data_IF_371702897248
#
_entry.id   IF_371702897248
#
_cell.length_a   1.000
_cell.length_b   1.000
_cell.length_c   1.000
_cell.angle_alpha   90.00
_cell.angle_beta   90.00
_cell.angle_gamma   90.00
#
_symmetry.space_group_name_H-M   'P 1'
#
loop_
_entity.id
_entity.type
_entity.pdbx_description
1 polymer ?
#
# COMPACT_ATOMS: atom_id res chain seq x y z
N UNK A 1 5.56 -50.92 44.01
CA UNK A 1 6.20 -49.58 44.71
C UNK A 1 6.61 -48.04 43.66
N UNK A 2 5.16 -47.27 44.76
CA UNK A 2 5.44 -46.09 43.35
C UNK A 2 6.92 -45.53 44.31
N UNK A 3 7.10 -44.44 42.92
CA UNK A 3 8.85 -44.14 43.00
C UNK A 3 8.87 -43.11 44.12
N UNK A 4 10.15 -42.89 44.72
CA UNK A 4 10.75 -41.41 44.72
C UNK A 4 11.87 -40.61 44.37
N UNK A 5 11.78 -39.49 44.23
CA UNK A 5 12.96 -38.50 43.71
C UNK A 5 14.32 -39.30 43.72
N UNK A 6 14.89 -39.57 45.13
CA UNK A 6 15.97 -40.01 45.40
C UNK A 6 16.65 -41.04 44.93
N UNK A 7 15.11 -41.92 44.88
CA UNK A 7 15.33 -43.72 44.11
C UNK A 7 15.29 -43.10 42.34
N UNK A 8 14.95 -42.18 41.85
CA UNK A 8 15.66 -41.82 40.27
C UNK A 8 16.67 -41.07 40.19
N UNK A 9 17.54 -39.90 41.48
CA UNK A 9 18.12 -39.68 40.96
C UNK A 9 19.23 -40.64 40.79
N UNK A 10 19.41 -41.51 42.20
CA UNK A 10 20.48 -42.22 42.00
C UNK A 10 20.09 -43.53 41.34
N UNK A 11 19.34 -43.75 40.27
CA UNK A 11 19.15 -44.58 39.51
C UNK A 11 20.67 -44.60 38.07
N UNK A 12 20.89 -45.72 37.90
CA UNK A 12 22.07 -45.38 37.32
C UNK A 12 21.83 -46.31 35.63
N UNK A 13 21.65 -45.92 34.36
CA UNK A 13 22.07 -46.32 33.21
C UNK A 13 22.88 -47.83 33.40
N UNK A 14 21.91 -48.48 32.44
CA UNK A 14 22.65 -50.35 32.15
C UNK A 14 22.78 -50.38 30.50
N UNK A 15 23.14 -51.58 30.13
CA UNK A 15 23.51 -51.89 28.85
C UNK A 15 22.35 -51.90 28.23
N UNK A 16 21.04 -52.12 29.16
CA UNK A 16 19.52 -52.26 28.32
C UNK A 16 18.89 -51.28 28.76
N UNK A 17 17.49 -50.67 28.19
CA UNK A 17 17.30 -49.88 28.87
C UNK A 17 16.39 -50.45 29.90
N UNK A 18 16.11 -49.31 31.03
CA UNK A 18 15.41 -49.60 31.97
C UNK A 18 14.38 -49.09 32.29
N UNK A 19 13.15 -49.96 33.01
CA UNK A 19 11.76 -48.80 33.58
C UNK A 19 11.47 -49.00 35.03
N UNK A 20 12.01 -48.02 35.72
CA UNK A 20 11.48 -48.15 36.74
C UNK A 20 9.82 -47.33 36.94
N UNK A 21 8.77 -48.49 37.21
CA UNK A 21 7.53 -48.26 37.61
C UNK A 21 7.52 -47.08 38.65
N UNK A 22 6.09 -46.26 38.72
CA UNK A 22 5.63 -45.08 39.69
C UNK A 22 4.35 -46.34 39.76
N UNK A 23 3.52 -46.56 38.74
CA UNK A 23 2.22 -47.32 39.40
C UNK A 23 0.92 -46.47 38.25
N UNK A 24 0.08 -47.02 38.16
CA UNK A 24 -1.25 -46.58 36.78
C UNK A 24 -0.53 -46.33 35.76
N UNK A 25 0.57 -47.44 35.28
CA UNK A 25 0.37 -46.84 34.05
C UNK A 25 1.93 -46.07 33.88
N UNK A 26 2.24 -45.53 35.01
CA UNK A 26 3.05 -44.32 34.78
C UNK A 26 4.65 -45.40 35.43
N UNK A 27 5.95 -44.87 34.11
CA UNK A 27 7.48 -45.40 34.63
C UNK A 27 8.46 -44.70 34.05
N UNK A 28 9.61 -44.53 34.33
CA UNK A 28 10.54 -43.89 34.15
C UNK A 28 11.47 -44.83 33.09
N UNK A 29 11.78 -44.31 31.57
CA UNK A 29 11.87 -45.25 31.15
C UNK A 29 13.46 -44.32 30.57
N UNK A 30 15.01 -44.95 30.97
CA UNK A 30 16.22 -45.10 31.30
C UNK A 30 16.78 -45.78 30.21
N UNK A 31 17.32 -44.59 29.18
CA UNK A 31 17.76 -45.65 28.22
C UNK A 31 19.44 -45.11 28.29
N UNK A 32 20.16 -46.64 27.78
CA UNK A 32 21.67 -47.19 28.26
C UNK A 32 22.81 -45.75 27.57
N UNK A 33 21.93 -44.46 26.98
CA UNK A 33 23.04 -43.14 27.13
C UNK A 33 22.43 -42.71 28.22
N UNK A 34 21.76 -42.82 29.78
CA UNK A 34 21.35 -42.07 29.73
C UNK A 34 20.19 -41.11 30.25
N UNK A 35 19.38 -41.09 29.09
CA UNK A 35 17.97 -39.95 28.85
C UNK A 35 17.24 -40.92 30.12
N UNK A 36 16.52 -40.01 30.70
CA UNK A 36 14.90 -40.39 31.13
C UNK A 36 14.12 -39.74 31.17
N UNK A 37 13.06 -40.56 30.56
CA UNK A 37 11.97 -40.30 29.99
C UNK A 37 10.77 -40.73 30.87
N UNK A 38 9.78 -40.04 30.87
CA UNK A 38 8.64 -40.31 31.41
C UNK A 38 7.58 -40.78 30.89
N UNK A 39 6.92 -42.16 30.68
CA UNK A 39 6.12 -43.20 30.03
C UNK A 39 5.17 -43.42 30.68
N UNK A 40 3.23 -43.38 29.89
CA UNK A 40 2.49 -43.80 30.38
C UNK A 40 2.46 -44.76 29.74
N UNK A 41 1.94 -46.68 29.83
CA UNK A 41 1.37 -47.37 29.27
C UNK A 41 -0.05 -47.54 29.49
N UNK A 42 -0.94 -47.54 28.64
CA UNK A 42 -2.59 -47.77 28.43
C UNK A 42 -2.91 -48.36 27.28
N UNK A 43 -4.23 -48.54 27.76
CA UNK A 43 -4.64 -48.98 26.37
C UNK A 43 -6.18 -48.39 25.90
N UNK A 44 -5.82 -48.45 24.54
CA UNK A 44 -7.16 -47.42 23.89
C UNK A 44 -7.43 -48.38 23.07
N UNK A 45 -8.82 -48.97 22.65
CA UNK A 45 -9.92 -50.00 21.74
C UNK A 45 -9.42 -51.31 21.42
N UNK A 46 -9.01 -51.61 22.71
CA UNK A 46 -8.34 -53.06 22.83
C UNK A 46 -6.79 -53.13 22.82
N UNK A 47 -6.20 -52.16 21.94
CA UNK A 47 -4.79 -51.73 22.01
C UNK A 47 -4.05 -51.65 23.36
N UNK A 48 -2.79 -51.99 23.15
CA UNK A 48 -2.04 -51.33 24.26
C UNK A 48 -0.99 -50.32 23.53
N UNK A 49 -0.94 -49.38 24.05
CA UNK A 49 -0.11 -47.93 23.79
C UNK A 49 0.50 -47.28 24.94
N UNK A 50 1.56 -46.75 24.15
CA UNK A 50 2.36 -45.60 24.85
C UNK A 50 3.05 -44.27 24.68
N UNK A 51 2.55 -43.30 26.00
CA UNK A 51 2.34 -41.74 25.78
C UNK A 51 3.44 -41.49 26.38
N UNK A 52 4.15 -40.39 26.14
CA UNK A 52 5.76 -39.90 26.49
C UNK A 52 4.67 -38.68 26.93
N UNK A 53 5.18 -38.37 28.75
CA UNK A 53 4.83 -37.44 29.28
C UNK A 53 6.14 -36.50 29.80
N UNK A 54 7.23 -36.62 29.29
CA UNK A 54 8.25 -35.78 29.25
C UNK A 54 9.48 -35.91 29.70
N UNK A 55 10.09 -35.40 29.97
CA UNK A 55 11.80 -36.01 30.15
C UNK A 55 12.24 -35.91 31.78
N UNK A 56 12.99 -36.33 32.49
CA UNK A 56 13.51 -35.71 33.62
C UNK A 56 14.89 -34.86 33.73
N UNK A 57 15.05 -34.09 33.93
CA UNK A 57 14.13 -33.36 35.93
C UNK A 57 13.84 -32.53 35.01
N UNK A 58 13.58 -32.01 33.76
CA UNK A 58 12.56 -30.81 33.52
C UNK A 58 10.84 -30.78 33.79
N UNK A 59 10.83 -32.78 33.37
CA UNK A 59 8.96 -32.53 34.44
C UNK A 59 9.54 -33.54 35.76
N UNK A 60 9.33 -32.88 36.70
CA UNK A 60 9.20 -33.33 38.09
C UNK A 60 8.40 -34.80 38.09
N UNK A 61 8.49 -35.99 39.27
CA UNK A 61 7.82 -36.60 39.53
C UNK A 61 6.22 -36.48 39.86
N UNK A 62 5.96 -35.20 40.29
CA UNK A 62 4.98 -34.58 40.77
C UNK A 62 4.05 -34.38 39.17
N UNK A 63 4.97 -33.20 38.21
CA UNK A 63 4.03 -33.00 37.05
C UNK A 63 3.81 -34.23 36.00
N UNK A 64 4.77 -35.62 36.54
CA UNK A 64 4.76 -36.61 35.58
C UNK A 64 3.09 -37.73 35.98
N UNK A 65 2.85 -37.63 37.37
CA UNK A 65 1.82 -38.24 38.32
C UNK A 65 0.80 -36.76 37.58
N UNK A 66 0.64 -35.78 37.40
CA UNK A 66 -0.39 -34.39 37.10
C UNK A 66 -0.84 -34.83 35.74
N UNK A 67 0.40 -34.98 35.46
CA UNK A 67 -0.35 -35.95 33.29
C UNK A 67 -0.76 -37.46 32.93
N UNK A 68 -0.32 -38.03 33.97
CA UNK A 68 -0.85 -39.38 33.88
C UNK A 68 -1.61 -39.16 34.52
N UNK A 69 -2.59 -38.62 35.40
CA UNK A 69 -4.11 -38.11 36.06
C UNK A 69 -5.11 -37.47 34.91
N UNK A 70 -4.32 -36.66 34.03
CA UNK A 70 -5.14 -35.78 32.76
C UNK A 70 -5.31 -36.82 31.89
N UNK A 71 -4.13 -37.79 31.49
CA UNK A 71 -4.52 -38.91 29.99
C UNK A 71 -5.12 -40.18 30.51
N UNK A 72 -5.56 -40.43 32.08
CA UNK A 72 -6.70 -41.21 32.52
C UNK A 72 -7.98 -40.52 32.39
N UNK A 73 -7.98 -39.03 32.85
CA UNK A 73 -8.95 -38.47 32.62
C UNK A 73 -9.81 -38.82 30.97
N UNK A 74 -8.99 -38.32 30.35
CA UNK A 74 -9.28 -38.46 28.92
C UNK A 74 -9.52 -39.59 28.15
N UNK A 75 -8.81 -40.61 28.82
CA UNK A 75 -9.21 -41.90 28.09
C UNK A 75 -10.80 -42.71 29.10
N UNK A 76 -11.47 -42.45 30.19
CA UNK A 76 -12.48 -41.98 30.52
C UNK A 76 -13.59 -41.46 29.82
N UNK A 77 -13.31 -40.61 29.34
CA UNK A 77 -14.04 -39.66 28.21
C UNK A 77 -13.97 -40.34 26.92
N UNK A 78 -13.13 -41.55 26.58
CA UNK A 78 -13.27 -42.32 25.30
C UNK A 78 -12.28 -41.90 24.17
N UNK A 79 -11.75 -40.58 24.83
CA UNK A 79 -10.28 -40.21 23.87
C UNK A 79 -9.36 -40.58 23.86
N UNK A 80 -8.00 -41.01 22.59
CA UNK A 80 -7.01 -41.27 22.99
C UNK A 80 -6.30 -40.33 23.44
N UNK A 81 -5.24 -40.17 24.76
CA UNK A 81 -4.44 -39.23 24.55
C UNK A 81 -3.25 -38.56 24.15
N UNK A 82 -2.66 -40.02 23.21
CA UNK A 82 -1.59 -39.78 22.11
C UNK A 82 -2.35 -38.82 21.03
N UNK A 83 -3.37 -39.38 20.78
CA UNK A 83 -4.18 -38.45 19.24
C UNK A 83 -4.61 -37.29 19.35
N UNK A 84 -5.01 -36.77 20.88
CA UNK A 84 -5.21 -35.63 20.82
C UNK A 84 -3.59 -35.05 21.17
N UNK A 85 -3.25 -35.03 21.79
CA UNK A 85 -1.80 -34.29 22.00
C UNK A 85 -1.12 -34.42 20.21
N UNK A 86 -1.38 -35.03 19.67
CA UNK A 86 -1.03 -34.88 17.62
C UNK A 86 -1.85 -33.71 17.38
N UNK A 87 -3.23 -33.92 17.51
CA UNK A 87 -3.91 -33.02 16.95
C UNK A 87 -3.82 -31.20 17.30
N UNK A 88 -3.50 -31.39 19.07
CA UNK A 88 -3.07 -30.13 19.92
C UNK A 88 -1.98 -29.47 19.05
N UNK A 89 -0.53 -30.25 18.35
CA UNK A 89 0.58 -30.15 17.99
C UNK A 89 -0.16 -29.33 16.67
N UNK A 90 -0.68 -30.47 15.73
CA UNK A 90 -0.92 -30.10 14.41
C UNK A 90 -1.49 -29.00 14.53
N UNK A 91 -2.35 -28.85 15.34
CA UNK A 91 -3.30 -27.33 15.27
C UNK A 91 -2.49 -25.77 15.77
N UNK A 92 -1.59 -26.41 16.70
CA UNK A 92 -0.89 -24.71 16.68
C UNK A 92 0.65 -24.81 15.49
N UNK A 93 0.84 -25.36 15.39
CA UNK A 93 1.39 -25.95 13.74
C UNK A 93 0.72 -24.98 12.52
N UNK A 94 -0.75 -25.11 12.23
CA UNK A 94 -1.01 -24.71 11.32
C UNK A 94 -1.74 -23.39 11.88
N UNK A 95 -1.74 -22.90 12.84
CA UNK A 95 -2.29 -21.82 13.39
C UNK A 95 -1.33 -20.92 13.31
N UNK A 96 -0.16 -21.11 13.37
CA UNK A 96 1.20 -20.21 13.52
C UNK A 96 1.40 -20.02 11.69
N UNK A 97 1.14 -21.08 11.02
CA UNK A 97 0.93 -21.19 9.33
C UNK A 97 0.07 -20.15 9.00
N UNK A 98 -1.34 -20.08 9.83
CA UNK A 98 -2.31 -19.53 9.17
C UNK A 98 -2.54 -18.68 10.22
N UNK A 99 -1.38 -17.51 10.20
CA UNK A 99 -1.27 -16.33 11.16
C UNK A 99 -1.94 -15.14 10.19
N UNK A 100 -2.44 -14.22 11.12
CA UNK A 100 -2.75 -13.09 9.92
C UNK A 100 -1.53 -12.51 9.04
N UNK A 101 -0.64 -12.17 9.65
CA UNK A 101 0.90 -12.06 8.80
C UNK A 101 1.27 -13.10 8.00
N UNK A 102 1.15 -13.95 8.13
CA UNK A 102 1.60 -15.33 7.12
C UNK A 102 0.57 -15.39 5.37
N UNK A 103 -0.97 -15.42 5.99
CA UNK A 103 -1.25 -14.92 4.88
C UNK A 103 -1.33 -13.69 3.88
N UNK A 104 -1.16 -12.69 4.65
CA UNK A 104 -0.98 -11.09 4.47
C UNK A 104 0.02 -11.36 3.49
N UNK A 105 0.79 -11.75 4.08
CA UNK A 105 2.63 -11.74 3.20
C UNK A 105 1.95 -12.63 1.64
N UNK A 106 1.25 -13.60 1.68
CA UNK A 106 0.87 -15.00 0.47
C UNK A 106 0.76 -14.36 -0.40
N UNK A 107 -0.80 -13.19 0.00
CA UNK A 107 -1.84 -12.25 -0.41
C UNK A 107 -0.61 -11.21 -1.57
N UNK A 108 -0.04 -10.30 -0.44
CA UNK A 108 0.62 -9.38 -1.32
C UNK A 108 1.79 -10.12 -2.01
N UNK A 109 2.39 -11.01 -1.82
CA UNK A 109 3.22 -11.82 -2.95
C UNK A 109 2.10 -11.97 -4.24
N UNK A 110 1.04 -12.66 -4.32
CA UNK A 110 0.27 -13.12 -5.47
C UNK A 110 -0.37 -12.01 -5.82
N UNK A 111 -0.29 -10.64 -5.15
CA UNK A 111 -1.06 -9.62 -5.81
C UNK A 111 -0.24 -8.18 -6.51
N UNK A 112 1.26 -8.41 -5.31
CA UNK A 112 2.02 -6.93 -5.94
C UNK A 112 2.79 -7.04 -7.28
N UNK A 113 2.83 -7.86 -8.63
CA UNK A 113 3.02 -8.48 -9.76
C UNK A 113 2.21 -7.46 -10.33
N UNK A 114 0.91 -7.14 -9.97
CA UNK A 114 -0.30 -6.47 -10.74
C UNK A 114 -0.40 -5.19 -10.65
N UNK A 115 0.31 -4.20 -9.75
CA UNK A 115 0.30 -3.37 -9.04
C UNK A 115 2.15 -2.57 -9.62
N UNK A 116 1.81 -1.11 -9.27
CA UNK A 116 2.73 -0.35 -9.97
C UNK A 116 3.88 -0.69 -8.25
N UNK A 117 5.17 -0.83 -8.57
CA UNK A 117 6.16 -0.74 -7.46
C UNK A 117 6.29 -0.18 -6.11
N UNK A 118 5.55 1.40 -5.93
CA UNK A 118 5.43 2.11 -5.64
C UNK A 118 4.00 1.64 -4.74
N UNK A 119 2.96 0.94 -5.37
CA UNK A 119 1.97 1.19 -4.48
C UNK A 119 2.13 -0.43 -3.77
N UNK A 120 2.83 -1.42 -4.24
CA UNK A 120 2.96 -2.30 -3.57
C UNK A 120 4.08 -2.08 -2.30
N UNK A 121 5.14 -1.62 -2.25
CA UNK A 121 5.19 -1.22 -1.41
C UNK A 121 4.59 -0.28 -0.13
N UNK A 122 3.45 1.03 -0.90
CA UNK A 122 3.03 0.90 0.35
C UNK A 122 1.84 0.38 0.75
N UNK A 123 1.05 -0.62 0.30
CA UNK A 123 0.46 -1.45 1.13
C UNK A 123 1.22 -2.32 1.93
N UNK A 124 2.49 -2.77 1.39
CA UNK A 124 3.10 -3.93 2.52
C UNK A 124 3.81 -2.88 4.02
N UNK A 125 3.95 -1.97 3.68
CA UNK A 125 4.78 -0.98 4.81
C UNK A 125 3.26 -0.89 5.35
N UNK A 126 2.27 -0.14 5.04
CA UNK A 126 1.42 -0.59 6.32
C UNK A 126 0.78 -0.98 7.09
N UNK A 127 0.88 -2.47 6.39
CA UNK A 127 0.45 -4.07 7.47
C UNK A 127 1.90 -3.67 8.35
N UNK A 128 3.03 -3.88 7.37
CA UNK A 128 3.61 -4.04 8.92
C UNK A 128 4.01 -3.02 10.12
N UNK A 129 3.50 -1.55 9.84
CA UNK A 129 3.59 -0.62 10.45
C UNK A 129 2.33 -0.59 11.42
N UNK A 130 1.11 -0.97 11.00
CA UNK A 130 -0.23 -0.60 11.09
C UNK A 130 -1.22 -1.90 11.83
N UNK A 131 -0.37 -2.97 11.40
CA UNK A 131 -1.37 -4.14 11.11
C UNK A 131 -0.88 -4.62 11.99
N UNK A 132 0.50 -5.62 11.58
CA UNK A 132 1.45 -6.80 11.91
C UNK A 132 1.69 -6.75 13.83
N UNK A 133 1.78 -5.92 14.10
CA UNK A 133 2.58 -5.68 15.39
C UNK A 133 1.02 -5.98 16.22
N UNK A 134 -0.27 -6.09 15.89
CA UNK A 134 -1.23 -5.87 16.69
C UNK A 134 -2.00 -7.52 16.60
N UNK A 135 -2.04 -7.49 15.05
CA UNK A 135 -2.88 -8.94 14.61
C UNK A 135 -1.99 -9.96 13.93
N UNK A 136 -0.60 -9.82 13.76
CA UNK A 136 0.27 -10.50 12.64
C UNK A 136 0.13 -11.62 13.39
N UNK A 137 0.65 -12.00 14.66
CA UNK A 137 0.46 -13.27 15.20
C UNK A 137 -0.95 -14.33 15.41
N UNK A 138 -2.04 -13.33 15.29
CA UNK A 138 -2.84 -14.16 15.11
C UNK A 138 -3.61 -15.26 14.25
N UNK A 139 -4.33 -16.28 14.67
CA UNK A 139 -4.89 -16.84 13.11
C UNK A 139 -5.63 -16.26 12.75
N UNK A 140 -5.80 -16.00 11.62
CA UNK A 140 -6.85 -15.43 10.71
C UNK A 140 -7.97 -15.81 10.94
N UNK A 141 -8.56 -17.07 11.00
CA UNK A 141 -9.68 -17.44 11.26
C UNK A 141 -10.26 -17.03 13.19
N UNK A 142 -9.50 -16.70 13.89
CA UNK A 142 -10.04 -16.13 14.79
C UNK A 142 -10.09 -14.60 14.95
N UNK A 143 -10.06 -13.77 14.32
CA UNK A 143 -9.67 -12.52 14.35
C UNK A 143 -11.28 -12.27 14.13
N UNK A 144 -11.63 -11.19 15.37
CA UNK A 144 -13.07 -10.56 15.13
C UNK A 144 -12.94 -9.41 14.58
N UNK A 145 -14.60 -8.50 14.13
CA UNK A 145 -14.45 -7.61 13.62
C UNK A 145 -14.36 -6.47 15.16
N UNK A 146 -14.63 -6.60 16.44
CA UNK A 146 -13.79 -5.56 16.92
C UNK A 146 -12.14 -5.25 17.66
N UNK A 147 -11.42 -6.29 17.05
CA UNK A 147 -10.04 -6.47 17.22
C UNK A 147 -9.67 -5.82 15.55
N UNK A 148 -10.15 -5.78 14.62
CA UNK A 148 -9.99 -5.42 13.68
C UNK A 148 -10.13 -4.18 13.49
N UNK A 149 -11.63 -3.40 14.17
CA UNK A 149 -11.74 -2.23 14.35
C UNK A 149 -10.98 -1.84 15.67
N UNK A 150 -9.82 -1.89 16.02
CA UNK A 150 -9.69 -1.49 17.18
C UNK A 150 -8.11 -1.02 16.56
N UNK A 151 -7.43 -1.53 15.35
CA UNK A 151 -6.11 -2.05 14.83
C UNK A 151 -6.55 -0.06 14.22
N UNK A 152 -7.96 -0.19 13.60
CA UNK A 152 -8.33 1.24 12.41
C UNK A 152 -8.23 2.11 13.50
N UNK A 153 -8.73 2.31 14.56
CA UNK A 153 -8.94 3.09 15.26
C UNK A 153 -7.35 3.63 16.08
N UNK A 154 -6.50 2.65 16.55
CA UNK A 154 -5.15 3.35 16.39
C UNK A 154 -4.53 4.28 15.69
N UNK A 155 -4.92 3.80 14.20
CA UNK A 155 -4.65 4.40 12.93
C UNK A 155 -5.14 5.73 13.25
N UNK A 156 -6.59 6.03 12.83
CA UNK A 156 -7.32 7.37 13.37
C UNK A 156 -6.66 8.20 14.51
N UNK A 157 -6.74 7.54 15.63
CA UNK A 157 -6.11 8.59 17.02
C UNK A 157 -4.76 9.02 16.72
N UNK A 158 -4.10 8.80 15.72
CA UNK A 158 -2.52 9.34 15.26
C UNK A 158 -3.57 10.61 14.37
N UNK A 159 -4.49 10.61 13.71
CA UNK A 159 -5.09 11.77 13.12
C UNK A 159 -5.15 11.30 11.75
N UNK A 160 -4.73 10.05 11.22
CA UNK A 160 -4.34 9.46 9.97
C UNK A 160 -5.97 8.56 9.42
N UNK A 161 -6.75 9.71 9.20
CA UNK A 161 -7.98 8.66 8.87
C UNK A 161 -8.53 8.37 7.78
N UNK A 162 -7.46 8.42 6.60
CA UNK A 162 -7.26 8.15 5.32
C UNK A 162 -6.69 6.65 5.35
N UNK A 163 -5.65 6.87 6.32
CA UNK A 163 -5.06 5.86 6.31
C UNK A 163 -5.85 4.25 7.13
N UNK A 164 -6.76 4.99 8.12
CA UNK A 164 -7.37 3.85 9.15
C UNK A 164 -8.41 2.94 7.99
N UNK A 165 -9.03 4.19 6.98
CA UNK A 165 -9.92 3.65 5.61
C UNK A 165 -9.00 2.78 5.16
N UNK A 166 -7.98 2.74 4.54
CA UNK A 166 -7.37 1.54 3.40
C UNK A 166 -6.88 0.84 4.69
N UNK A 167 -6.70 0.65 5.69
CA UNK A 167 -6.10 -0.27 6.54
C UNK A 167 -6.87 -1.10 5.88
N UNK A 168 -8.79 -1.02 7.03
CA UNK A 168 -9.38 -1.76 6.46
C UNK A 168 -10.11 -2.36 5.47
N UNK A 169 -9.69 -1.24 4.39
CA UNK A 169 -9.83 -2.06 3.21
C UNK A 169 -8.86 -3.41 2.73
N UNK A 170 -7.53 -2.76 3.19
CA UNK A 170 -6.55 -3.99 3.04
C UNK A 170 -6.61 -5.25 3.50
N UNK A 171 -7.10 -5.46 4.76
CA UNK A 171 -7.77 -6.05 5.70
C UNK A 171 -9.01 -7.47 5.20
N UNK A 172 -9.61 -6.64 4.24
CA UNK A 172 -10.83 -6.95 4.11
C UNK A 172 -10.40 -7.73 2.98
N UNK A 173 -9.28 -7.52 1.59
CA UNK A 173 -8.67 -8.36 0.92
C UNK A 173 -8.13 -9.29 1.46
N UNK A 174 -7.46 -9.24 2.22
CA UNK A 174 -6.53 -10.39 2.89
C UNK A 174 -7.84 -11.17 3.32
N UNK A 175 -8.81 -10.73 4.44
CA UNK A 175 -9.61 -11.91 4.91
C UNK A 175 -10.39 -12.18 3.22
N UNK A 176 -10.99 -11.99 2.43
CA UNK A 176 -11.58 -12.60 1.15
C UNK A 176 -10.88 -13.12 1.04
N UNK A 177 -9.14 -13.29 0.32
CA UNK A 177 -7.92 -14.02 0.11
C UNK A 177 -8.24 -15.40 1.21
N UNK A 178 -8.12 -14.87 2.61
CA UNK A 178 -8.25 -16.52 3.15
C UNK A 178 -9.47 -17.34 3.20
N UNK A 179 -10.47 -16.51 2.90
CA UNK A 179 -11.95 -17.20 2.61
C UNK A 179 -11.95 -18.52 1.20
N UNK A 180 -11.05 -17.51 0.12
CA UNK A 180 -11.07 -18.23 -1.01
C UNK A 180 -10.00 -19.39 -0.83
N UNK A 181 -8.96 -19.70 0.30
CA UNK A 181 -8.28 -20.31 0.29
C UNK A 181 -8.52 -21.06 1.46
N UNK A 182 -9.74 -21.13 1.94
CA UNK A 182 -10.42 -22.11 3.21
C UNK A 182 -10.01 -22.10 4.42
N UNK A 183 -8.71 -21.09 4.86
CA UNK A 183 -8.09 -20.40 6.09
C UNK A 183 -9.15 -19.78 6.63
N UNK A 184 -10.08 -19.17 6.43
CA UNK A 184 -11.27 -18.77 7.22
C UNK A 184 -12.24 -18.77 6.91
N UNK A 185 -13.87 -18.69 7.44
CA UNK A 185 -14.89 -18.99 7.05
C UNK A 185 -15.75 -17.38 6.42
N UNK A 186 -15.26 -16.56 6.72
CA UNK A 186 -15.94 -14.42 6.56
C UNK A 186 -14.90 -13.71 6.68
N UNK A 187 -15.19 -12.42 6.49
CA UNK A 187 -14.78 -11.18 6.18
C UNK A 187 -15.29 -10.71 7.17
N UNK A 188 -14.79 -10.05 8.59
CA UNK A 188 -15.01 -9.27 9.35
C UNK A 188 -15.30 -7.66 9.13
N UNK A 189 -14.69 -7.31 8.07
CA UNK A 189 -14.53 -5.90 7.64
C UNK A 189 -15.77 -5.27 7.21
N UNK A 190 -16.41 -6.27 6.84
CA UNK A 190 -17.87 -6.08 6.84
C UNK A 190 -18.56 -5.29 7.03
N UNK A 191 -18.72 -5.35 7.98
CA UNK A 191 -19.58 -5.33 9.43
C UNK A 191 -19.09 -3.67 9.75
N UNK A 192 -17.84 -3.48 9.52
CA UNK A 192 -16.82 -2.24 9.82
C UNK A 192 -17.80 -0.77 9.13
N UNK A 193 -18.41 -1.20 8.25
CA UNK A 193 -18.50 -0.14 7.09
C UNK A 193 -19.91 0.58 8.02
N UNK A 194 -18.57 1.90 8.09
CA UNK A 194 -19.70 3.38 8.54
C UNK A 194 -18.65 3.19 10.04
N UNK A 195 -17.90 2.43 10.71
CA UNK A 195 -17.86 1.87 12.16
C UNK A 195 -16.67 3.55 12.10
N UNK A 196 -15.85 4.16 11.17
CA UNK A 196 -15.19 4.79 10.82
C UNK A 196 -16.05 6.46 10.34
N UNK A 197 -15.56 7.69 11.00
CA UNK A 197 -16.19 8.81 10.58
C UNK A 197 -15.83 8.81 8.89
N UNK A 198 -16.65 9.62 7.76
CA UNK A 198 -16.35 10.07 6.66
C UNK A 198 -14.92 10.51 6.18
N UNK A 199 -13.98 10.55 5.60
CA UNK A 199 -12.71 11.59 5.26
C UNK A 199 -13.65 12.77 4.61
N UNK A 200 -13.84 13.54 5.69
CA UNK A 200 -13.70 15.05 5.20
C UNK A 200 -12.94 15.75 3.83
N UNK A 201 -12.91 15.20 2.51
CA UNK A 201 -11.85 15.41 1.87
C UNK A 201 -12.36 17.13 1.83
N UNK A 202 -11.38 18.03 2.23
CA UNK A 202 -10.96 18.87 1.72
C UNK A 202 -10.53 19.24 -0.06
N UNK A 203 -11.37 19.37 -0.62
CA UNK A 203 -10.93 19.42 -2.20
C UNK A 203 -10.03 20.89 -2.14
N UNK A 204 -8.85 20.05 -2.14
CA UNK A 204 -7.49 21.42 -2.64
C UNK A 204 -8.62 22.68 -3.35
N UNK A 205 -7.95 23.97 -2.78
CA UNK A 205 -8.25 25.26 -3.38
C UNK A 205 -7.85 25.11 -5.22
N UNK A 206 -8.35 24.60 -5.98
CA UNK A 206 -8.27 24.68 -7.38
C UNK A 206 -8.34 26.30 -7.95
N UNK A 207 -7.64 27.21 -7.47
CA UNK A 207 -8.36 28.68 -7.77
C UNK A 207 -8.54 28.19 -9.41
N UNK A 208 -9.86 28.86 -9.60
CA UNK A 208 -10.40 28.92 -10.75
C UNK A 208 -10.69 30.24 -11.10
N UNK A 209 -10.90 31.08 -10.21
CA UNK A 209 -10.37 32.42 -10.64
C UNK A 209 -9.58 32.73 -11.55
N UNK A 210 -9.48 33.39 -12.63
CA UNK A 210 -8.16 33.91 -13.10
C UNK A 210 -7.19 34.73 -12.27
N UNK A 211 -7.90 35.73 -11.79
CA UNK A 211 -7.17 36.82 -10.40
C UNK A 211 -5.90 35.60 -9.48
N UNK A 212 -6.78 34.47 -8.83
CA UNK A 212 -5.78 33.93 -8.12
C UNK A 212 -4.90 32.79 -9.05
N UNK A 213 -5.71 32.58 -10.37
CA UNK A 213 -4.37 31.49 -10.75
C UNK A 213 -3.07 32.95 -11.93
N UNK A 214 -3.86 34.36 -11.95
CA UNK A 214 -2.43 35.11 -11.77
C UNK A 214 -1.44 35.19 -11.08
N UNK A 215 -1.99 35.91 -9.73
CA UNK A 215 -1.52 36.15 -8.39
C UNK A 215 0.04 34.16 -8.21
N UNK A 216 -0.73 33.10 -8.19
CA UNK A 216 0.11 31.66 -8.80
C UNK A 216 1.21 31.72 -9.77
N UNK A 217 0.93 32.20 -11.10
CA UNK A 217 1.52 32.00 -11.84
C UNK A 217 3.02 33.47 -12.11
N UNK A 218 2.37 34.95 -11.11
CA UNK A 218 3.12 35.50 -10.89
C UNK A 218 4.36 35.06 -9.85
N UNK A 219 3.50 34.24 -8.97
CA UNK A 219 4.30 33.79 -7.91
C UNK A 219 5.43 32.55 -8.51
N UNK A 220 5.22 31.44 -9.36
CA UNK A 220 6.17 30.47 -10.05
C UNK A 220 7.29 31.95 -10.58
N UNK A 221 6.70 33.25 -11.43
CA UNK A 221 7.84 33.38 -12.48
C UNK A 221 9.54 34.13 -11.14
N UNK A 222 8.61 34.38 -10.27
CA UNK A 222 9.51 34.84 -8.82
C UNK A 222 10.27 33.67 -8.13
N UNK A 223 10.29 32.51 -8.85
CA UNK A 223 10.66 31.39 -8.04
C UNK A 223 12.48 31.56 -7.67
N UNK A 224 12.74 31.85 -6.97
CA UNK A 224 13.75 31.19 -6.53
C UNK A 224 14.56 29.89 -5.78
N UNK A 225 15.48 29.73 -7.15
CA UNK A 225 16.24 28.01 -6.82
C UNK A 225 17.09 27.88 -8.01
N UNK A 226 17.16 26.02 -8.16
CA UNK A 226 17.79 25.78 -9.17
C UNK A 226 16.63 26.35 -10.60
N UNK A 227 17.87 26.10 -11.61
CA UNK A 227 16.90 26.63 -12.85
C UNK A 227 16.05 25.03 -13.55
N UNK A 228 16.72 23.91 -13.18
CA UNK A 228 15.77 22.76 -13.36
C UNK A 228 14.79 22.57 -12.74
N UNK A 229 14.60 23.16 -11.50
CA UNK A 229 13.15 23.68 -10.84
C UNK A 229 12.23 24.47 -11.37
N UNK A 230 12.92 25.68 -11.74
CA UNK A 230 12.12 26.71 -12.01
C UNK A 230 11.52 26.49 -13.29
N UNK A 231 11.85 25.77 -14.26
CA UNK A 231 11.69 25.71 -16.00
C UNK A 231 10.63 24.21 -15.46
N UNK A 232 10.68 23.68 -14.23
CA UNK A 232 9.25 22.27 -13.98
C UNK A 232 8.59 23.08 -13.32
N UNK A 233 8.32 23.96 -12.60
CA UNK A 233 7.09 24.95 -12.08
C UNK A 233 6.36 25.68 -13.39
N UNK A 234 7.48 25.81 -14.58
CA UNK A 234 6.86 27.17 -15.65
C UNK A 234 6.19 26.45 -15.99
N UNK A 235 6.86 25.69 -16.57
CA UNK A 235 6.16 24.10 -18.01
C UNK A 235 5.31 23.27 -17.27
N UNK A 236 4.66 23.43 -15.82
CA UNK A 236 3.71 22.74 -15.18
C UNK A 236 2.28 23.29 -15.33
N UNK A 237 1.70 24.45 -15.58
CA UNK A 237 0.58 25.47 -15.95
C UNK A 237 0.39 25.28 -17.64
N UNK A 238 1.33 24.85 -18.30
CA UNK A 238 1.56 24.90 -19.75
C UNK A 238 1.24 24.29 -20.23
N UNK A 239 1.99 23.01 -19.65
CA UNK A 239 1.63 21.46 -20.31
C UNK A 239 0.38 20.44 -19.83
N UNK A 240 0.08 21.14 -18.01
CA UNK A 240 -0.88 19.73 -17.16
C UNK A 240 -0.63 19.02 -17.41
N UNK A 241 0.34 18.28 -17.92
CA UNK A 241 0.92 16.71 -17.70
C UNK A 241 0.64 16.22 -16.27
N UNK A 242 0.77 15.15 -16.03
CA UNK A 242 0.75 14.17 -14.56
C UNK A 242 2.14 15.01 -13.84
N UNK A 243 2.08 15.29 -12.38
CA UNK A 243 3.52 15.78 -12.00
C UNK A 243 4.53 14.64 -12.36
N UNK A 244 4.16 13.72 -12.48
CA UNK A 244 5.35 12.40 -12.13
C UNK A 244 5.42 12.26 -13.74
N UNK A 245 4.78 12.65 -14.68
CA UNK A 245 5.03 12.14 -16.46
C UNK A 245 5.99 13.46 -16.59
N UNK A 246 5.88 14.78 -16.14
CA UNK A 246 6.22 16.25 -16.15
C UNK A 246 8.14 15.66 -15.44
N UNK A 247 8.00 15.39 -14.52
CA UNK A 247 9.52 15.45 -13.69
C UNK A 247 10.15 13.93 -14.26
N UNK A 248 9.53 12.98 -14.50
CA UNK A 248 10.06 12.25 -15.48
C UNK A 248 10.29 12.21 -16.67
N UNK A 249 10.27 13.21 -17.75
CA UNK A 249 10.02 13.20 -19.12
C UNK A 249 12.02 13.29 -19.63
N UNK A 250 12.09 12.60 -20.45
CA UNK A 250 13.18 12.19 -21.42
C UNK A 250 13.70 12.66 -22.21
N UNK A 251 14.88 13.28 -22.95
CA UNK A 251 15.03 14.10 -23.99
C UNK A 251 14.27 14.02 -25.34
N UNK A 252 14.82 12.35 -25.28
CA UNK A 252 14.22 11.76 -26.37
C UNK A 252 13.11 11.38 -26.82
N UNK A 253 11.81 11.69 -25.91
CA UNK A 253 10.62 12.08 -26.20
C UNK A 253 10.26 13.56 -27.10
N UNK A 254 11.01 14.45 -27.10
CA UNK A 254 10.62 15.39 -26.91
C UNK A 254 11.22 15.87 -28.76
N UNK A 255 10.25 16.32 -29.45
CA UNK A 255 11.18 16.60 -30.67
C UNK A 255 10.51 18.91 -30.73
N UNK A 256 11.79 19.67 -30.35
CA UNK A 256 11.68 20.80 -30.05
C UNK A 256 11.30 21.69 -31.11
N UNK A 257 11.87 20.71 -32.83
CA UNK A 257 11.16 21.54 -33.97
C UNK A 257 10.19 21.43 -34.32
N UNK A 258 9.77 19.83 -34.11
CA UNK A 258 8.21 19.54 -34.48
C UNK A 258 7.10 20.53 -33.32
N UNK A 259 7.76 20.85 -32.02
CA UNK A 259 6.69 21.52 -31.14
C UNK A 259 6.03 20.53 -30.25
N UNK A 260 6.96 19.16 -29.74
CA UNK A 260 5.83 17.97 -29.72
C UNK A 260 6.68 17.47 -28.64
N UNK A 261 6.37 17.01 -27.35
CA UNK A 261 6.42 15.53 -26.55
C UNK A 261 5.71 14.48 -26.66
N UNK A 262 6.14 13.35 -26.88
CA UNK A 262 5.62 11.81 -27.12
C UNK A 262 6.21 11.30 -26.72
N UNK A 263 5.12 10.59 -25.74
CA UNK A 263 5.71 9.80 -24.26
C UNK A 263 4.11 8.55 -23.96
N UNK A 264 4.73 7.26 -23.15
CA UNK A 264 3.59 6.76 -22.89
C UNK A 264 2.89 7.29 -21.38
N UNK A 265 1.73 6.86 -21.33
CA UNK A 265 1.29 7.76 -19.97
C UNK A 265 1.52 6.66 -18.54
N UNK A 266 2.10 6.94 -17.57
CA UNK A 266 3.00 5.65 -16.83
C UNK A 266 1.46 5.16 -15.61
N UNK A 267 0.48 5.83 -15.96
CA UNK A 267 -0.46 5.17 -15.01
C UNK A 267 -2.05 3.87 -15.99
N UNK A 268 -1.41 4.07 -17.31
CA UNK A 268 -2.56 3.73 -18.23
C UNK A 268 -1.86 3.07 -20.04
N UNK A 269 -0.57 2.94 -19.73
CA UNK A 269 0.14 2.78 -20.75
C UNK A 269 -0.45 2.76 -22.17
N UNK A 270 -0.80 3.98 -22.00
CA UNK A 270 -0.87 4.94 -23.57
C UNK A 270 -0.69 6.33 -23.85
N UNK A 271 0.11 6.02 -25.25
CA UNK A 271 1.11 6.56 -26.14
C UNK A 271 0.06 7.93 -25.98
N UNK A 272 1.04 9.05 -25.66
CA UNK A 272 0.36 10.45 -25.85
C UNK A 272 1.30 11.18 -25.86
N UNK A 273 0.93 12.24 -27.27
CA UNK A 273 1.39 13.38 -27.48
C UNK A 273 0.53 14.57 -27.11
N UNK A 274 1.99 15.15 -26.55
CA UNK A 274 1.76 16.55 -25.88
C UNK A 274 2.42 17.70 -26.94
N UNK A 275 1.51 18.68 -27.99
CA UNK A 275 1.63 19.69 -28.02
C UNK A 275 2.42 20.91 -27.28
N UNK A 276 3.56 21.50 -27.54
CA UNK A 276 4.34 22.53 -26.88
C UNK A 276 4.08 23.76 -27.87
N UNK A 277 3.59 24.39 -26.79
CA UNK A 277 3.41 25.97 -27.31
C UNK A 277 4.84 26.45 -27.56
N UNK A 278 4.85 27.93 -28.23
CA UNK A 278 6.53 28.39 -28.54
C UNK A 278 7.01 29.33 -27.23
N UNK A 279 6.14 29.58 -25.83
CA UNK A 279 6.42 29.62 -24.82
C UNK A 279 7.50 28.68 -24.62
N UNK A 280 6.29 27.18 -24.26
CA UNK A 280 7.08 26.29 -24.03
C UNK A 280 8.20 25.57 -24.47
N UNK A 281 8.51 25.86 -25.69
CA UNK A 281 9.27 25.38 -27.06
C UNK A 281 10.66 26.53 -26.27
N UNK A 282 10.66 27.72 -25.72
CA UNK A 282 11.93 28.18 -25.74
C UNK A 282 12.40 28.17 -24.36
N UNK A 283 11.08 27.91 -23.10
CA UNK A 283 11.67 27.59 -21.91
C UNK A 283 12.44 25.62 -21.75
N UNK A 284 12.42 25.04 -23.01
CA UNK A 284 12.86 23.57 -22.92
C UNK A 284 14.24 24.14 -24.23
N UNK A 285 13.88 24.79 -25.24
CA UNK A 285 15.47 25.40 -25.28
C UNK A 285 16.53 25.69 -24.57
N UNK A 286 15.99 26.79 -23.49
CA UNK A 286 17.28 27.45 -22.76
C UNK A 286 17.12 26.16 -21.73
N UNK A 287 16.59 24.98 -21.30
CA UNK A 287 16.73 24.26 -20.22
C UNK A 287 17.56 22.75 -20.74
N UNK A 288 17.67 22.90 -22.57
CA UNK A 288 18.45 22.16 -23.33
C UNK A 288 19.50 22.42 -23.39
N UNK A 289 20.48 23.77 -23.08
CA UNK A 289 21.61 24.10 -23.00
C UNK A 289 22.04 23.43 -21.97
N UNK A 290 21.29 23.12 -20.41
CA UNK A 290 22.11 22.86 -19.35
C UNK A 290 21.62 21.19 -19.16
N UNK A 291 21.21 20.83 -19.98
CA UNK A 291 20.79 19.11 -19.53
C UNK A 291 20.40 18.57 -20.73
N UNK A 292 20.74 18.98 -22.23
CA UNK A 292 20.29 18.32 -23.12
C UNK A 292 21.58 17.06 -23.16
N UNK A 293 22.45 16.81 -22.80
CA UNK A 293 23.65 16.09 -22.58
C UNK A 293 23.26 14.50 -21.78
N UNK A 294 22.34 15.10 -21.04
CA UNK A 294 21.83 14.14 -20.22
C UNK A 294 20.19 13.19 -20.87
N UNK A 295 20.13 12.27 -19.60
CA UNK A 295 19.13 11.31 -20.24
C UNK A 295 17.52 11.82 -19.85
N UNK A 296 17.44 12.59 -18.89
CA UNK A 296 16.44 13.38 -18.36
C UNK A 296 16.18 14.82 -18.47
N UNK A 297 14.95 15.28 -18.92
CA UNK A 297 14.51 16.86 -19.15
C UNK A 297 14.79 17.33 -17.72
N UNK A 298 14.40 16.84 -16.77
CA UNK A 298 14.88 17.14 -15.04
C UNK A 298 15.12 16.23 -14.40
N UNK A 299 16.86 16.47 -14.60
CA UNK A 299 17.43 15.69 -13.96
C UNK A 299 17.04 15.89 -12.46
N UNK A 300 17.86 14.93 -11.68
CA UNK A 300 17.74 15.00 -10.59
C UNK A 300 18.95 15.49 -9.89
N UNK A 301 18.77 16.23 -8.93
CA UNK A 301 20.01 17.46 -7.72
C UNK A 301 21.25 16.57 -7.59
N UNK A 302 21.54 15.55 -7.26
CA UNK A 302 22.29 14.62 -6.44
C UNK A 302 22.57 13.66 -7.48
N UNK A 303 21.63 13.01 -8.44
CA UNK A 303 22.13 11.85 -9.09
C UNK A 303 21.38 11.91 -10.49
N UNK A 304 22.05 12.45 -11.55
CA UNK A 304 21.61 13.31 -12.66
C UNK A 304 21.38 11.87 -13.69
N UNK A 305 21.65 10.59 -13.44
CA UNK A 305 21.17 9.32 -13.69
C UNK A 305 19.39 9.28 -13.52
N UNK A 306 19.09 9.65 -12.03
CA UNK A 306 17.43 10.03 -12.23
C UNK A 306 17.00 10.97 -12.28
N UNK A 307 15.80 10.80 -12.58
CA UNK A 307 14.71 11.92 -12.93
C UNK A 307 14.34 13.44 -11.46
N UNK A 308 14.26 14.15 -11.64
CA UNK A 308 13.65 15.12 -10.37
C UNK A 308 12.95 14.57 -9.51
N UNK A 309 13.35 14.51 -8.21
CA UNK A 309 11.92 13.73 -7.25
C UNK A 309 10.78 14.03 -7.10
N UNK A 310 10.03 13.66 -6.20
CA UNK A 310 8.43 14.19 -6.41
C UNK A 310 8.15 15.08 -5.59
N UNK A 311 9.37 15.05 -4.56
CA UNK A 311 9.21 16.02 -3.56
C UNK A 311 9.34 17.49 -4.21
N UNK A 312 10.68 18.16 -5.23
CA UNK A 312 10.84 19.03 -5.86
C UNK A 312 9.95 19.85 -5.92
N UNK A 313 9.02 19.87 -6.89
CA UNK A 313 7.97 20.62 -6.59
C UNK A 313 7.36 21.32 -5.91
N UNK A 314 6.92 20.46 -5.09
CA UNK A 314 5.73 20.71 -3.63
C UNK A 314 6.86 21.41 -2.80
N UNK A 315 8.32 21.01 -2.99
CA UNK A 315 8.99 21.41 -1.68
C UNK A 315 9.45 23.34 -2.12
N UNK A 316 9.65 23.47 -3.69
CA UNK A 316 9.31 24.50 -4.34
C UNK A 316 8.20 25.47 -3.74
N UNK A 317 7.13 24.82 -3.86
CA UNK A 317 5.35 25.45 -3.30
C UNK A 317 5.50 26.29 -2.06
N UNK A 318 6.29 25.10 -1.53
CA UNK A 318 6.29 25.26 0.11
C UNK A 318 7.25 26.62 0.28
N UNK A 319 8.17 26.75 -0.21
CA UNK A 319 9.12 27.69 0.01
C UNK A 319 8.96 29.05 -0.73
N UNK A 320 7.82 28.66 -1.34
CA UNK A 320 7.42 30.23 -1.67
C UNK A 320 5.98 30.80 -0.86
N UNK A 321 6.06 29.92 -0.23
CA UNK A 321 5.06 30.66 1.35
C UNK A 321 3.67 29.88 0.84
N UNK A 322 3.12 29.24 -0.22
CA UNK A 322 2.17 28.08 -0.93
C UNK A 322 2.40 26.86 0.31
N UNK A 323 1.00 27.14 1.32
CA UNK A 323 0.58 25.96 1.64
C UNK A 323 0.28 24.51 0.70
N UNK A 324 1.20 23.73 0.69
CA UNK A 324 0.77 22.63 -0.62
C UNK A 324 -0.48 21.54 0.39
N UNK A 325 -0.84 21.70 1.09
CA UNK A 325 -2.40 20.47 1.99
C UNK A 325 -3.50 22.10 2.12
N UNK A 326 -3.18 22.97 1.93
CA UNK A 326 -4.69 24.33 1.66
C UNK A 326 -4.86 24.77 0.39
N UNK A 327 -4.02 25.08 -0.09
CA UNK A 327 -3.88 26.59 -0.70
C UNK A 327 -3.79 25.82 -2.74
N UNK A 328 -2.64 25.29 -2.97
CA UNK A 328 -2.52 24.86 -4.24
C UNK A 328 -1.27 23.31 -4.08
N UNK A 329 -1.39 22.34 -4.81
CA UNK A 329 -0.35 21.09 -5.28
C UNK A 329 0.16 21.12 -6.73
N UNK A 330 1.21 20.63 -6.70
CA UNK A 330 1.52 20.43 -8.02
C UNK A 330 0.72 19.78 -9.25
N UNK A 331 -0.37 18.89 -8.53
CA UNK A 331 -1.94 18.50 -9.00
C UNK A 331 -3.65 19.03 -9.38
N UNK A 332 -2.93 20.76 -8.98
CA UNK A 332 -3.81 21.39 -8.79
C UNK A 332 -3.92 22.07 -10.37
N UNK A 333 -2.94 22.06 -10.82
CA UNK A 333 -3.32 22.72 -12.30
C UNK A 333 -3.96 22.17 -13.19
N UNK A 334 -4.35 20.80 -13.14
CA UNK A 334 -5.11 20.25 -14.00
C UNK A 334 -6.36 20.17 -14.22
N UNK A 335 -7.18 20.33 -12.45
CA UNK A 335 -8.36 20.94 -12.64
C UNK A 335 -8.15 22.85 -13.43
N UNK A 336 -8.04 23.24 -13.11
CA UNK A 336 -7.45 24.55 -13.79
C UNK A 336 -7.87 24.78 -14.90
N UNK A 337 -7.06 24.04 -15.43
CA UNK A 337 -6.85 23.88 -16.95
C UNK A 337 -8.38 23.56 -17.76
N UNK A 338 -8.20 22.98 -16.90
CA UNK A 338 -9.39 22.04 -17.58
C UNK A 338 -10.64 22.93 -17.37
N UNK A 339 -11.06 23.26 -16.59
CA UNK A 339 -12.13 24.62 -16.32
C UNK A 339 -11.88 25.72 -16.81
N UNK A 340 -11.00 26.20 -17.10
CA UNK A 340 -10.64 27.27 -17.60
C UNK A 340 -11.07 27.25 -19.55
N UNK A 341 -9.72 26.18 -19.78
CA UNK A 341 -10.15 25.87 -21.37
C UNK A 341 -11.70 25.51 -22.08
N UNK A 342 -12.42 24.91 -20.73
CA UNK A 342 -13.76 24.39 -20.93
C UNK A 342 -14.81 26.22 -21.12
N UNK A 343 -14.54 27.04 -19.84
CA UNK A 343 -15.65 28.08 -19.22
C UNK A 343 -15.05 28.91 -19.66
N UNK A 344 -13.59 29.20 -20.10
CA UNK A 344 -13.46 30.83 -20.18
C UNK A 344 -12.90 30.80 -22.09
N UNK A 345 -12.07 29.61 -22.09
CA UNK A 345 -11.34 29.96 -23.50
C UNK A 345 -12.47 29.01 -24.82
N UNK A 346 -13.87 28.41 -24.13
CA UNK A 346 -14.40 27.77 -25.14
C UNK A 346 -14.21 26.53 -25.67
N UNK A 347 -12.85 25.63 -25.26
CA UNK A 347 -12.60 24.71 -26.14
C UNK A 347 -13.42 23.42 -25.62
N UNK A 348 -13.86 22.48 -26.75
CA UNK A 348 -14.49 21.43 -26.66
C UNK A 348 -13.74 20.34 -25.54
N UNK A 349 -15.05 19.19 -24.82
CA UNK A 349 -14.93 18.97 -23.64
C UNK A 349 -13.52 18.04 -24.33
N UNK A 350 -14.27 17.19 -25.00
CA UNK A 350 -13.42 16.38 -26.01
C UNK A 350 -11.77 16.49 -26.08
N UNK A 351 -11.68 17.52 -26.56
CA UNK A 351 -10.21 18.17 -26.94
C UNK A 351 -9.56 17.94 -25.78
N UNK A 352 -9.96 18.65 -24.75
CA UNK A 352 -9.26 18.92 -23.53
C UNK A 352 -8.97 17.59 -23.02
N UNK A 353 -10.31 16.33 -23.01
CA UNK A 353 -9.52 15.14 -22.04
C UNK A 353 -9.00 14.52 -22.63
N UNK A 354 -9.00 14.39 -24.13
CA UNK A 354 -7.61 13.80 -25.06
C UNK A 354 -6.72 14.45 -24.47
N UNK A 355 -6.31 15.72 -24.14
CA UNK A 355 -5.00 16.41 -23.79
C UNK A 355 -4.78 16.18 -22.46
N UNK A 356 -5.84 15.74 -21.64
CA UNK A 356 -5.13 14.94 -20.06
C UNK A 356 -5.24 13.60 -19.97
N UNK A 357 -4.86 12.63 -21.24
CA UNK A 357 -4.64 11.49 -21.59
C UNK A 357 -6.22 11.13 -20.64
N UNK A 358 -7.35 11.43 -21.18
CA UNK A 358 -8.44 10.67 -20.56
C UNK A 358 -9.29 10.00 -21.43
N UNK A 359 -9.62 8.58 -21.03
CA UNK A 359 -10.16 7.90 -22.01
C UNK A 359 -11.22 8.67 -21.68
N UNK A 360 -12.28 8.70 -23.15
CA UNK A 360 -13.61 8.61 -22.71
C UNK A 360 -13.88 7.29 -24.32
N UNK A 361 -14.77 6.08 -23.50
CA UNK A 361 -15.19 4.82 -24.43
C UNK A 361 -16.23 5.82 -25.18
N UNK A 362 -15.85 5.27 -26.32
CA UNK A 362 -17.14 5.91 -27.44
C UNK A 362 -18.62 5.01 -26.75
N UNK A 363 -20.23 5.40 -26.99
CA UNK A 363 -21.53 4.52 -26.92
C UNK A 363 -20.68 3.07 -27.59
N UNK A 364 -19.98 3.09 -28.50
CA UNK A 364 -19.60 1.57 -29.54
C UNK A 364 -18.55 0.99 -28.90
N UNK A 365 -17.73 1.76 -27.50
CA UNK A 365 -16.49 0.81 -27.42
C UNK A 365 -15.26 1.44 -27.41
N UNK A 366 -15.12 1.70 -28.73
CA UNK A 366 -13.60 2.00 -29.51
C UNK A 366 -13.09 3.33 -28.82
N UNK A 367 -11.66 3.11 -28.63
CA UNK A 367 -11.07 4.19 -28.14
C UNK A 367 -10.84 4.86 -29.46
N UNK A 368 -10.60 6.47 -28.63
CA UNK A 368 -10.06 7.63 -29.45
C UNK A 368 -9.16 7.28 -30.51
N UNK A 369 -8.55 7.74 -31.52
CA UNK A 369 -7.92 7.57 -32.66
C UNK A 369 -6.73 8.93 -31.97
N UNK A 370 -5.60 8.21 -31.77
CA UNK A 370 -4.47 8.56 -31.52
C UNK A 370 -3.90 10.20 -31.61
N UNK A 371 -4.30 10.09 -32.69
CA UNK A 371 -3.91 11.35 -33.76
C UNK A 371 -5.21 12.83 -33.39
N UNK A 372 -5.86 12.28 -32.84
CA UNK A 372 -7.04 12.36 -33.30
C UNK A 372 -7.30 14.01 -32.81
N UNK A 373 -8.02 15.12 -33.19
CA UNK A 373 -8.01 16.39 -32.73
C UNK A 373 -6.05 17.17 -32.65
N UNK A 374 -5.31 16.89 -33.56
CA UNK A 374 -4.01 16.81 -33.09
C UNK A 374 -3.73 18.80 -33.35
N UNK A 375 -4.10 19.00 -34.43
CA UNK A 375 -4.22 20.45 -35.18
C UNK A 375 -5.15 21.41 -34.26
N UNK A 376 -6.15 20.92 -33.68
CA UNK A 376 -7.27 21.56 -32.99
C UNK A 376 -6.65 21.57 -31.43
N UNK A 377 -6.29 20.52 -30.87
CA UNK A 377 -4.92 20.27 -29.29
C UNK A 377 -3.93 21.53 -29.47
N UNK A 378 -2.83 21.53 -31.06
CA UNK A 378 -1.69 22.62 -30.90
C UNK A 378 -2.15 23.89 -31.24
N UNK A 379 -3.45 24.12 -31.89
CA UNK A 379 -4.51 25.57 -31.29
C UNK A 379 -4.68 25.89 -29.37
N UNK A 380 -5.25 25.17 -29.09
CA UNK A 380 -5.36 24.95 -27.61
C UNK A 380 -4.17 24.92 -26.82
N UNK A 381 -3.32 24.59 -27.15
CA UNK A 381 -2.23 24.47 -26.21
C UNK A 381 -1.57 25.57 -26.43
N UNK A 382 -1.53 26.84 -28.10
CA UNK A 382 -1.14 28.02 -27.79
C UNK A 382 -1.87 29.05 -27.26
N UNK A 383 -3.27 28.97 -27.50
CA UNK A 383 -4.37 29.68 -26.78
C UNK A 383 -3.90 29.63 -25.43
N UNK A 384 -3.46 28.32 -24.89
CA UNK A 384 -3.64 28.18 -23.58
C UNK A 384 -2.56 29.43 -22.86
N UNK A 385 -1.37 28.94 -23.68
CA UNK A 385 0.22 29.46 -23.04
C UNK A 385 0.03 30.95 -22.97
N UNK A 386 -1.19 31.23 -24.46
CA UNK A 386 -1.03 32.64 -24.63
C UNK A 386 -1.61 33.62 -23.45
N UNK A 387 -3.22 32.89 -23.09
CA UNK A 387 -3.75 33.18 -22.17
C UNK A 387 -3.17 33.00 -20.87
N UNK A 388 -2.50 31.80 -20.53
CA UNK A 388 -1.74 32.71 -19.30
C UNK A 388 -0.57 33.57 -19.45
N UNK A 389 0.16 33.90 -20.70
CA UNK A 389 0.84 35.08 -20.22
C UNK A 389 0.18 36.45 -20.47
N UNK A 390 -1.24 36.70 -20.63
CA UNK A 390 -2.03 38.06 -20.40
C UNK A 390 -2.73 37.66 -19.07
N UNK A 391 -2.81 37.09 -18.40
CA UNK A 391 -3.15 36.94 -17.09
C UNK A 391 -2.24 37.17 -15.90
N UNK A 392 -0.75 37.11 -16.46
CA UNK A 392 0.58 37.26 -15.98
C UNK A 392 0.42 38.65 -15.81
N UNK A 393 0.36 39.41 -17.06
CA UNK A 393 0.18 40.73 -17.54
C UNK A 393 -0.50 41.26 -17.41
N UNK A 394 -1.41 40.99 -16.71
CA UNK A 394 -3.06 41.50 -16.24
C UNK A 394 -3.87 42.01 -17.28
N UNK A 395 -3.78 41.69 -18.47
CA UNK A 395 -4.18 42.07 -19.65
C UNK A 395 -5.52 41.29 -19.96
N UNK A 396 -6.54 41.85 -20.24
CA UNK A 396 -8.30 41.00 -20.27
C UNK A 396 -8.15 39.90 -18.93
N UNK A 397 -8.84 40.42 -18.23
CA UNK A 397 -9.82 39.52 -17.07
C UNK A 397 -10.87 39.27 -17.87
N UNK A 398 -11.27 38.69 -18.45
CA UNK A 398 -12.78 37.68 -18.62
C UNK A 398 -13.41 37.02 -17.14
N UNK A 399 -14.89 37.68 -17.28
CA UNK A 399 -15.43 37.00 -15.90
C UNK A 399 -16.35 35.73 -16.35
N UNK A 400 -15.71 35.10 -15.09
CA UNK A 400 -16.84 34.03 -15.32
C UNK A 400 -18.15 33.97 -14.67
N UNK A 401 -18.96 34.00 -16.01
CA UNK A 401 -20.61 33.96 -15.80
C UNK A 401 -21.15 33.01 -14.54
N UNK A 402 -21.35 33.44 -13.40
CA UNK A 402 -21.46 32.58 -12.06
C UNK A 402 -22.71 31.87 -12.77
N UNK A 403 -23.00 30.45 -11.84
CA UNK A 403 -24.27 29.81 -12.24
C UNK A 403 -25.40 30.94 -11.32
N UNK A 404 -26.08 31.66 -11.89
CA UNK A 404 -27.43 31.68 -11.33
C UNK A 404 -28.00 30.65 -10.56
N UNK A 405 -27.61 31.32 -9.33
CA UNK A 405 -28.63 30.59 -7.98
C UNK A 405 -30.64 30.94 -8.39
N UNK A 406 -30.67 30.24 -8.74
CA UNK A 406 -32.60 30.12 -9.10
C UNK A 406 -33.19 29.81 -7.48
N UNK A 407 -34.28 30.31 -7.08
CA UNK A 407 -34.52 30.66 -5.45
C UNK A 407 -35.65 29.52 -5.13
#
# INVERSE_FOLDING_TARGET
>A
MALTDTAIRNAKPADKPIKLFDGGGLFLHITPAGQRYWRLKYRFAGKEKLLALGVYPEVSLKEARDRREEAKRLLGEGVDPSFERKAQKVATVERTANSFEAVAREWHAKYAPSWSKSNAYKVIARLQNDVFPWLGGRPIAEIKAPELLGVARRVESRGALDTAHRVLQTCGQIFRYAVATGRAERDPSGDLRGALPPVKGKHFAAPTDPKEVAGLLRVFDAFTGTFVVKCALLLAPMLFVRPGELRAAEWADIDLDAGEWRFVSSKRDVPHIVPLSTQAVAILRDLHALTGHGHYVFPGARDKKKPMSEAAVNAALKRMGIDTQKEFTGHGVRPIARTILREVLGFEAEVIELQLAHRKKDPNGAAYDRVAFLAERRRMMQTWADYLDELKAGAKVLAIAGATTRD
#
